data_IF_165383118103
#
_entry.id   IF_165383118103
#
_cell.length_a   1.000
_cell.length_b   1.000
_cell.length_c   1.000
_cell.angle_alpha   90.00
_cell.angle_beta   90.00
_cell.angle_gamma   90.00
#
_symmetry.space_group_name_H-M   'P 1'
#
loop_
_entity.id
_entity.type
_entity.pdbx_description
1 polymer ?
#
# COMPACT_ATOMS: atom_id res chain seq x y z
N UNK A 1 -19.62 -7.03 -10.72
CA UNK A 1 -18.65 -7.00 -11.62
C UNK A 1 -17.84 -6.20 -11.27
N UNK A 2 -16.47 -6.18 -12.53
CA UNK A 2 -15.61 -4.90 -12.05
C UNK A 2 -15.74 -3.37 -12.64
N UNK A 3 -17.11 -3.82 -13.75
CA UNK A 3 -17.59 -3.04 -14.68
C UNK A 3 -18.45 -2.14 -13.93
N UNK A 4 -18.86 -2.21 -13.02
CA UNK A 4 -20.49 -1.88 -12.10
C UNK A 4 -19.45 -0.92 -11.11
N UNK A 5 -18.13 -0.79 -10.47
CA UNK A 5 -17.18 -0.34 -10.11
C UNK A 5 -16.68 0.86 -10.50
N UNK A 6 -17.36 2.16 -9.86
CA UNK A 6 -17.17 3.64 -10.29
C UNK A 6 -16.08 4.15 -8.76
N UNK A 7 -15.60 3.73 -8.19
CA UNK A 7 -14.95 4.19 -7.54
C UNK A 7 -14.34 3.02 -6.01
N UNK A 8 -12.97 3.69 -5.91
CA UNK A 8 -12.34 2.45 -4.51
C UNK A 8 -11.74 3.53 -3.50
N UNK A 9 -12.23 2.54 -2.37
CA UNK A 9 -11.34 3.34 -1.32
C UNK A 9 -10.03 2.54 -0.60
N UNK A 10 -8.91 2.99 -0.63
CA UNK A 10 -8.02 2.08 0.40
C UNK A 10 -8.03 2.43 1.35
N UNK A 11 -8.01 1.29 2.75
CA UNK A 11 -7.81 1.22 3.85
C UNK A 11 -6.67 0.55 4.52
N UNK A 12 -5.76 0.85 5.25
CA UNK A 12 -4.65 0.74 5.95
C UNK A 12 -4.15 1.39 7.19
N UNK A 13 -3.07 1.38 7.99
CA UNK A 13 -2.55 1.83 8.83
C UNK A 13 -0.94 1.82 8.88
N UNK A 14 -0.29 2.87 9.59
CA UNK A 14 1.08 2.72 9.22
C UNK A 14 1.82 2.43 7.81
N UNK A 15 2.99 1.17 7.45
CA UNK A 15 3.15 1.21 6.08
C UNK A 15 2.08 0.28 5.21
N UNK A 16 1.54 0.17 5.26
CA UNK A 16 -0.03 -0.25 4.71
C UNK A 16 -0.84 0.64 3.97
N UNK A 17 -1.11 2.12 5.09
CA UNK A 17 -1.54 3.24 4.84
C UNK A 17 -0.84 3.70 4.03
N UNK A 18 0.96 3.73 3.58
CA UNK A 18 2.08 4.53 2.56
C UNK A 18 1.50 3.66 1.91
N UNK A 19 1.21 2.31 1.45
CA UNK A 19 1.34 1.78 0.24
C UNK A 19 -0.04 1.67 -0.80
N UNK A 20 -1.11 2.19 0.39
CA UNK A 20 -2.56 2.82 0.07
C UNK A 20 -1.85 4.54 -0.97
N UNK A 21 -1.34 5.22 -0.21
CA UNK A 21 -0.97 6.56 -0.95
C UNK A 21 -0.11 5.98 -2.43
N UNK A 22 0.85 5.15 -2.49
CA UNK A 22 0.97 4.78 -3.67
C UNK A 22 0.16 4.18 -4.46
N UNK A 23 -0.20 3.80 -4.12
CA UNK A 23 -1.61 2.87 -5.57
C UNK A 23 -2.52 3.86 -5.69
N UNK A 24 -2.39 4.76 -5.05
CA UNK A 24 -3.76 5.92 -4.85
C UNK A 24 -3.19 6.67 -6.28
N UNK A 25 -2.02 7.16 -6.59
CA UNK A 25 -1.25 8.10 -7.78
C UNK A 25 -1.56 7.37 -9.17
N UNK A 26 -1.48 6.12 -8.73
CA UNK A 26 -1.26 4.63 -9.77
C UNK A 26 -2.93 4.59 -10.82
N UNK A 27 -3.67 4.49 -9.81
CA UNK A 27 -5.12 4.37 -10.00
C UNK A 27 -5.93 5.65 -10.26
N UNK A 28 -5.24 6.99 -10.20
CA UNK A 28 -5.46 8.06 -10.95
C UNK A 28 -4.77 8.58 -12.15
N UNK A 29 -3.70 7.80 -12.25
CA UNK A 29 -3.02 7.79 -13.59
C UNK A 29 -3.49 7.20 -14.68
N UNK A 30 -4.01 5.24 -14.21
CA UNK A 30 -4.21 4.62 -15.00
C UNK A 30 -5.31 3.95 -15.02
N UNK A 31 -6.37 4.55 -14.39
CA UNK A 31 -8.01 4.58 -14.59
C UNK A 31 -8.83 5.34 -14.52
N UNK A 32 -10.33 5.30 -14.86
CA UNK A 32 -11.41 6.50 -14.54
C UNK A 32 -11.70 6.57 -13.11
N UNK A 33 -11.33 5.33 -12.47
CA UNK A 33 -12.18 5.44 -11.25
C UNK A 33 -12.15 6.45 -10.05
N UNK A 34 -12.76 6.84 -9.72
CA UNK A 34 -12.19 7.92 -8.47
C UNK A 34 -12.22 7.35 -7.27
N UNK A 35 -10.67 7.38 -6.77
CA UNK A 35 -9.78 7.00 -5.73
C UNK A 35 -9.57 7.94 -4.39
N UNK A 36 -10.57 7.32 -3.18
CA UNK A 36 -10.41 7.80 -2.03
C UNK A 36 -9.28 6.90 -0.73
N UNK A 37 -8.29 7.16 -0.46
CA UNK A 37 -7.68 6.48 1.01
C UNK A 37 -8.63 7.03 2.51
N UNK A 38 -7.98 6.23 3.03
CA UNK A 38 -8.50 6.64 4.64
C UNK A 38 -7.40 5.53 5.33
N UNK A 39 -7.19 6.18 6.54
CA UNK A 39 -6.77 5.62 7.67
C UNK A 39 -7.52 4.81 8.62
N UNK A 40 -7.53 3.42 8.70
CA UNK A 40 -8.15 2.62 9.47
C UNK A 40 -8.87 2.98 10.63
N UNK A 41 -7.85 3.48 11.92
CA UNK A 41 -7.82 4.07 13.02
C UNK A 41 -8.49 5.32 12.84
N UNK A 42 -8.92 5.98 11.81
CA UNK A 42 -9.80 6.86 11.37
C UNK A 42 -10.98 6.77 11.20
N UNK A 43 -11.50 5.80 10.26
CA UNK A 43 -12.13 5.75 9.35
C UNK A 43 -13.36 4.82 9.92
N UNK A 44 -12.77 4.13 11.34
CA UNK A 44 -13.96 3.16 12.17
C UNK A 44 -14.45 4.07 13.00
N UNK A 45 -14.20 5.25 13.27
CA UNK A 45 -14.78 6.00 14.73
C UNK A 45 -15.68 7.36 13.74
N UNK A 46 -15.74 7.65 12.39
CA UNK A 46 -16.51 8.64 11.93
C UNK A 46 -17.91 8.15 10.93
N UNK A 47 -18.68 9.08 11.25
CA UNK A 47 -19.81 9.04 10.27
C UNK A 47 -19.25 8.62 8.81
N UNK A 48 -19.45 7.25 8.01
CA UNK A 48 -18.86 7.54 6.92
C UNK A 48 -20.18 6.96 5.78
N UNK A 49 -19.95 7.66 4.67
CA UNK A 49 -20.85 7.71 3.54
C UNK A 49 -20.54 6.36 2.82
N UNK A 50 -21.16 5.88 2.35
CA UNK A 50 -20.84 4.22 2.20
C UNK A 50 -21.56 4.38 0.70
N UNK A 51 -21.03 3.96 -0.44
CA UNK A 51 -21.36 3.71 -2.25
C UNK A 51 -21.52 2.63 -2.25
N UNK A 52 -22.67 2.14 -3.02
CA UNK A 52 -22.25 1.06 -3.33
C UNK A 52 -21.65 0.35 -4.50
N UNK A 53 -21.34 0.93 -5.31
CA UNK A 53 -20.38 0.93 -6.84
C UNK A 53 -18.92 1.90 -5.89
N UNK A 54 -18.65 1.22 -4.85
CA UNK A 54 -17.31 1.57 -4.48
C UNK A 54 -16.84 0.05 -3.71
N UNK A 55 -15.29 -0.09 -4.46
CA UNK A 55 -14.84 -1.66 -3.84
C UNK A 55 -13.95 -0.77 -2.44
N UNK A 56 -14.18 -1.33 -1.14
CA UNK A 56 -13.21 -1.12 -0.33
C UNK A 56 -12.45 -1.95 -0.17
N UNK A 57 -11.35 -1.81 -0.28
CA UNK A 57 -9.86 -2.46 0.04
C UNK A 57 -9.88 -2.30 1.40
N UNK A 58 -9.08 -3.24 1.91
CA UNK A 58 -8.13 -3.21 3.02
C UNK A 58 -6.70 -3.38 2.99
N UNK A 59 -6.28 -3.25 3.68
CA UNK A 59 -4.67 -3.39 3.24
C UNK A 59 -3.77 -3.61 4.93
N UNK A 60 -3.43 -4.99 5.02
CA UNK A 60 -2.76 -5.13 6.30
C UNK A 60 -1.50 -6.30 5.90
N UNK A 61 -0.45 -6.49 6.54
CA UNK A 61 0.25 -7.58 6.52
C UNK A 61 -0.42 -8.77 7.32
N UNK A 62 -0.57 -8.59 8.68
CA UNK A 62 -1.32 -9.97 9.64
C UNK A 62 -2.06 -10.30 8.96
N UNK A 63 -3.08 -9.42 8.53
CA UNK A 63 -4.49 -9.04 8.35
C UNK A 63 -5.42 -9.47 9.72
N UNK A 64 -4.48 -8.93 10.78
CA UNK A 64 -5.22 -9.06 12.51
C UNK A 64 -5.13 -7.33 12.63
N UNK A 65 -4.34 -6.76 12.06
CA UNK A 65 -4.54 -5.29 12.61
C UNK A 65 -6.00 -4.64 13.04
N UNK A 66 -5.97 -4.79 14.29
CA UNK A 66 -7.76 -4.25 15.05
C UNK A 66 -8.27 -3.25 14.52
N UNK A 67 -7.91 -1.81 14.47
CA UNK A 67 -7.79 -1.14 13.87
C UNK A 67 -8.72 -1.26 11.75
N UNK A 68 -8.04 -2.00 11.51
CA UNK A 68 -8.76 -2.05 9.95
C UNK A 68 -9.24 -3.37 9.64
N UNK A 69 -9.45 -3.93 10.66
CA UNK A 69 -10.36 -5.16 10.66
C UNK A 69 -12.28 -4.53 11.62
N UNK A 70 -11.89 -3.65 12.61
CA UNK A 70 -13.01 -2.90 12.45
C UNK A 70 -13.60 -2.07 11.57
N UNK A 71 -12.53 -1.15 10.26
CA UNK A 71 -13.13 -0.44 9.48
C UNK A 71 -13.70 -1.51 8.03
N UNK A 72 -13.28 -2.99 8.10
CA UNK A 72 -14.14 -4.03 6.93
C UNK A 72 -15.20 -4.49 7.79
N UNK A 73 -15.47 -4.32 9.25
CA UNK A 73 -16.91 -4.98 10.03
C UNK A 73 -17.79 -4.03 9.33
N UNK A 74 -17.66 -2.37 9.80
CA UNK A 74 -18.35 -1.23 8.95
C UNK A 74 -18.80 -1.62 8.14
N UNK A 75 -17.48 -1.56 6.71
CA UNK A 75 -17.92 -2.08 5.46
C UNK A 75 -19.08 -3.08 5.60
N UNK A 76 -18.96 -4.34 6.05
CA UNK A 76 -19.74 -5.71 5.91
C UNK A 76 -21.22 -5.06 6.42
N UNK A 77 -21.24 -4.52 7.50
CA UNK A 77 -22.66 -4.31 7.93
C UNK A 77 -23.88 -3.28 7.64
N UNK A 78 -22.61 -2.36 6.48
CA UNK A 78 -23.11 -1.50 5.21
C UNK A 78 -23.85 -2.60 4.24
N UNK A 79 -23.16 -3.74 4.42
CA UNK A 79 -23.18 -4.63 2.67
C UNK A 79 -22.09 -4.27 1.63
N UNK A 80 -21.15 -4.01 2.04
CA UNK A 80 -19.95 -3.02 1.00
C UNK A 80 -19.74 -4.31 0.32
N UNK A 81 -18.82 -3.99 -0.88
CA UNK A 81 -18.03 -5.25 -1.45
C UNK A 81 -16.71 -4.72 -1.11
N UNK A 82 -16.03 -5.39 -0.47
CA UNK A 82 -14.49 -6.13 0.80
C UNK A 82 -13.77 -6.25 -0.36
N UNK A 83 -12.29 -6.09 -0.22
CA UNK A 83 -11.36 -6.81 -1.10
C UNK A 83 -10.10 -6.75 0.55
N UNK A 84 -9.69 -7.07 0.41
CA UNK A 84 -8.32 -7.62 1.19
C UNK A 84 -6.88 -7.91 0.82
N UNK A 85 -6.15 -7.25 1.38
CA UNK A 85 -4.51 -7.42 0.73
C UNK A 85 -3.52 -7.83 1.79
N UNK A 86 -3.25 -8.91 1.66
CA UNK A 86 -2.70 -9.62 2.87
C UNK A 86 -2.02 -10.36 2.72
N UNK A 87 -0.76 -10.49 3.81
CA UNK A 87 -0.07 -11.63 3.36
C UNK A 87 -0.54 -13.02 4.20
N UNK A 88 -1.18 -13.53 5.49
CA UNK A 88 -1.89 -14.08 5.96
C UNK A 88 -3.06 -14.58 5.39
N UNK A 89 -3.49 -15.35 4.85
CA UNK A 89 -4.89 -15.88 3.84
C UNK A 89 -5.96 -16.44 5.03
N UNK A 90 -5.13 -16.56 6.41
CA UNK A 90 -6.67 -17.55 7.09
C UNK A 90 -6.31 -16.52 8.18
N UNK A 91 -6.14 -15.06 7.84
CA UNK A 91 -6.71 -13.75 9.03
C UNK A 91 -7.97 -13.38 9.28
N UNK A 92 -8.33 -12.96 10.46
CA UNK A 92 -9.81 -12.37 10.19
C UNK A 92 -10.16 -11.73 9.14
N UNK A 93 -9.04 -10.47 8.66
CA UNK A 93 -9.27 -9.75 7.68
C UNK A 93 -9.82 -10.64 6.34
N UNK A 94 -9.02 -11.27 6.01
CA UNK A 94 -9.25 -12.36 4.86
C UNK A 94 -10.29 -13.12 5.02
N UNK A 95 -10.75 -13.44 5.79
CA UNK A 95 -12.14 -14.61 5.93
C UNK A 95 -13.34 -13.66 5.92
N UNK A 96 -12.89 -12.79 6.53
CA UNK A 96 -14.53 -11.59 6.05
C UNK A 96 -14.61 -10.84 5.25
N UNK A 97 -13.51 -10.88 4.28
CA UNK A 97 -13.69 -10.56 2.96
C UNK A 97 -14.20 -10.41 1.98
N UNK A 98 -15.10 -9.76 1.00
CA UNK A 98 -15.57 -10.95 0.07
C UNK A 98 -14.38 -11.35 -1.12
N UNK A 99 -13.37 -10.78 -1.01
CA UNK A 99 -12.40 -11.15 -2.25
C UNK A 99 -10.96 -11.43 -1.61
N UNK A 100 -10.30 -11.82 -1.45
CA UNK A 100 -8.50 -12.16 -0.81
C UNK A 100 -7.71 -11.73 -1.73
N UNK A 101 -6.89 -11.25 -1.90
CA UNK A 101 -5.55 -10.78 -2.28
C UNK A 101 -4.10 -11.51 -1.76
N UNK A 102 -3.76 -12.33 -2.07
CA UNK A 102 -2.03 -12.39 -0.81
C UNK A 102 -1.43 -11.93 -1.58
N UNK A 103 -0.59 -11.83 -0.78
CA UNK A 103 1.06 -10.58 -0.89
C UNK A 103 2.26 -11.81 -1.44
N UNK A 104 1.70 -12.89 -0.17
CA UNK A 104 2.96 -13.94 -0.55
C UNK A 104 4.41 -13.87 -0.72
N UNK A 105 4.70 -13.01 0.92
CA UNK A 105 5.92 -12.52 1.15
C UNK A 105 6.51 -13.63 2.04
N UNK A 106 6.09 -14.83 2.14
CA UNK A 106 6.38 -15.06 3.75
C UNK A 106 6.28 -14.98 4.76
N UNK A 107 6.66 -15.37 6.03
CA UNK A 107 6.78 -14.92 7.39
C UNK A 107 7.63 -13.11 7.41
N UNK A 108 7.46 -12.26 8.11
CA UNK A 108 7.78 -11.40 8.40
C UNK A 108 8.18 -11.40 10.21
N UNK A 109 9.64 -11.51 10.14
CA UNK A 109 10.19 -11.58 11.73
C UNK A 109 10.26 -10.21 12.65
N UNK A 110 10.90 -9.20 11.56
CA UNK A 110 11.21 -7.96 11.91
C UNK A 110 9.96 -7.12 12.76
N UNK A 111 9.85 -6.23 13.64
CA UNK A 111 9.25 -5.28 13.84
C UNK A 111 8.68 -4.49 12.99
N UNK A 112 9.54 -4.08 12.27
CA UNK A 112 9.42 -2.76 11.09
C UNK A 112 8.73 -3.73 9.88
N UNK A 113 8.07 -3.49 9.13
CA UNK A 113 7.50 -4.49 7.57
C UNK A 113 8.35 -3.66 6.69
N UNK A 114 8.96 -4.45 5.92
CA UNK A 114 10.09 -4.02 4.50
C UNK A 114 9.22 -4.94 3.41
N UNK A 115 9.65 -6.20 3.36
CA UNK A 115 8.82 -6.68 2.55
C UNK A 115 7.56 -6.81 2.06
N UNK A 116 6.85 -6.98 3.15
CA UNK A 116 5.63 -6.87 2.94
C UNK A 116 5.00 -5.52 2.24
N UNK A 117 5.67 -4.58 2.77
CA UNK A 117 5.44 -3.30 1.94
C UNK A 117 5.58 -3.44 0.37
N UNK A 118 6.87 -3.95 0.03
CA UNK A 118 6.88 -3.87 -1.29
C UNK A 118 6.28 -5.09 -2.12
N UNK A 119 5.66 -6.15 -1.21
CA UNK A 119 4.28 -6.92 -1.84
C UNK A 119 3.19 -6.14 -1.66
N UNK A 120 2.66 -5.71 -1.09
CA UNK A 120 1.80 -4.69 -1.00
C UNK A 120 1.54 -4.00 -2.32
N UNK A 121 2.87 -3.03 -2.45
CA UNK A 121 2.63 -2.14 -3.24
C UNK A 121 2.59 -2.67 -5.02
N UNK A 122 3.13 -4.11 -5.09
CA UNK A 122 3.24 -4.76 -5.89
C UNK A 122 1.58 -5.08 -6.50
N UNK A 123 1.78 -5.78 -6.07
CA UNK A 123 -0.21 -6.38 -5.53
C UNK A 123 -1.18 -5.10 -5.96
N UNK A 124 -1.05 -4.36 -5.33
CA UNK A 124 -1.75 -2.94 -5.64
C UNK A 124 -1.52 -2.45 -7.05
N UNK A 125 -0.36 -2.44 -7.72
CA UNK A 125 0.16 -1.86 -8.91
C UNK A 125 -0.60 -2.72 -9.65
N UNK A 126 -0.83 -4.07 -9.46
CA UNK A 126 -1.15 -5.36 -10.83
C UNK A 126 -3.00 -5.19 -10.59
N UNK A 127 -3.27 -4.78 -9.53
CA UNK A 127 -4.92 -4.39 -9.28
C UNK A 127 -5.11 -3.01 -10.32
N UNK A 128 -4.74 -2.53 -10.01
CA UNK A 128 -4.32 -1.02 -10.87
C UNK A 128 -4.46 -1.28 -12.45
N UNK A 129 -3.63 -1.73 -12.87
CA UNK A 129 -3.25 -2.58 -14.32
C UNK A 129 -4.55 -3.34 -14.52
N UNK A 130 -4.82 -4.18 -13.44
CA UNK A 130 -6.44 -4.84 -14.05
C UNK A 130 -6.96 -4.06 -14.44
N UNK A 131 -7.57 -3.57 -13.09
CA UNK A 131 -8.73 -2.55 -13.44
C UNK A 131 -8.80 -1.41 -14.63
N UNK A 132 -7.58 -0.64 -14.69
CA UNK A 132 -7.54 0.13 -15.97
C UNK A 132 -7.39 -0.37 -17.53
N UNK A 133 -7.45 -2.32 -17.39
CA UNK A 133 -7.62 -3.03 -18.75
C UNK A 133 -8.92 -3.20 -19.08
N UNK A 134 -9.53 -3.42 -17.82
CA UNK A 134 -10.75 -3.78 -18.08
C UNK A 134 -11.60 -3.15 -17.78
N UNK A 135 -11.40 -2.39 -17.55
CA UNK A 135 -12.43 -0.74 -17.72
C UNK A 135 -11.94 0.09 -19.08
N UNK A 136 -11.02 -0.26 -19.73
CA UNK A 136 -10.59 0.06 -21.59
C UNK A 136 -9.83 1.42 -21.01
N UNK A 137 -9.27 1.37 -19.75
CA UNK A 137 -8.45 2.73 -20.15
C UNK A 137 -7.12 2.60 -20.54
N UNK A 138 -6.87 1.45 -20.26
CA UNK A 138 -5.50 0.64 -21.03
C UNK A 138 -5.64 -0.03 -21.54
N UNK A 139 -4.75 -0.02 -22.96
CA UNK A 139 -5.11 -0.64 -24.26
C UNK A 139 -4.20 -2.21 -24.48
N UNK A 140 -4.84 -3.10 -24.79
CA UNK A 140 -3.91 -4.62 -24.23
C UNK A 140 -2.41 -4.40 -24.21
N UNK A 141 -2.18 -3.68 -25.53
CA UNK A 141 -1.03 -3.88 -25.38
C UNK A 141 0.05 -2.61 -24.59
N UNK A 142 -0.22 -1.60 -23.66
CA UNK A 142 -0.26 -0.57 -22.63
C UNK A 142 -0.08 -2.01 -21.35
N UNK A 143 -0.66 -2.60 -21.22
CA UNK A 143 -1.11 -3.33 -20.44
C UNK A 143 0.00 -4.39 -20.22
N UNK A 144 -0.37 -5.28 -21.07
CA UNK A 144 0.98 -6.40 -21.43
C UNK A 144 2.43 -5.82 -21.26
N UNK A 145 2.93 -4.73 -21.85
CA UNK A 145 4.15 -4.30 -21.21
C UNK A 145 4.78 -3.60 -20.36
N UNK A 146 3.52 -3.35 -18.87
CA UNK A 146 3.88 -3.41 -17.81
C UNK A 146 3.81 -4.23 -16.93
N UNK A 147 2.86 -5.75 -17.67
CA UNK A 147 3.16 -6.51 -16.63
C UNK A 147 4.51 -7.03 -16.98
N UNK A 148 4.63 -7.37 -18.37
CA UNK A 148 6.36 -7.15 -18.92
C UNK A 148 7.53 -6.85 -18.08
N UNK A 149 7.11 -5.74 -18.07
CA UNK A 149 8.20 -4.77 -17.03
C UNK A 149 8.48 -5.32 -15.46
N UNK A 150 7.15 -5.38 -14.82
CA UNK A 150 7.47 -6.01 -13.97
C UNK A 150 8.33 -7.11 -13.37
N UNK A 151 8.49 -8.49 -14.73
CA UNK A 151 9.17 -9.46 -14.56
C UNK A 151 10.41 -8.93 -14.31
N UNK A 152 11.18 -8.03 -14.25
CA UNK A 152 12.38 -7.15 -14.35
C UNK A 152 12.77 -7.01 -12.55
N UNK A 153 11.63 -7.00 -11.77
CA UNK A 153 12.04 -6.28 -10.71
C UNK A 153 12.39 -6.71 -9.74
N UNK A 154 12.69 -8.39 -9.74
CA UNK A 154 13.71 -8.87 -8.88
C UNK A 154 15.07 -8.86 -9.16
N UNK A 155 15.22 -8.70 -10.52
CA UNK A 155 16.95 -8.24 -10.62
C UNK A 155 16.70 -6.96 -10.01
N UNK A 156 16.54 -6.10 -10.34
CA UNK A 156 16.17 -4.97 -9.62
C UNK A 156 16.14 -4.58 -8.59
N UNK A 157 15.68 -5.18 -7.82
CA UNK A 157 15.90 -5.77 -6.05
C UNK A 157 17.00 -5.67 -5.74
N UNK A 158 17.73 -7.24 -6.49
CA UNK A 158 18.78 -7.32 -5.97
C UNK A 158 20.17 -6.88 -6.33
N UNK A 159 19.66 -6.30 -7.17
CA UNK A 159 21.05 -4.97 -7.60
C UNK A 159 20.91 -3.92 -6.76
N UNK A 160 19.80 -3.39 -6.24
CA UNK A 160 19.59 -2.37 -4.92
C UNK A 160 20.16 -2.72 -3.93
N UNK A 161 19.85 -3.83 -3.41
CA UNK A 161 20.37 -4.50 -2.01
C UNK A 161 22.45 -4.78 -2.12
N UNK A 162 23.29 -4.63 -3.25
CA UNK A 162 23.98 -4.34 -3.48
C UNK A 162 24.17 -3.15 -3.31
N UNK A 163 23.66 -2.19 -2.68
CA UNK A 163 23.77 -0.43 -2.28
C UNK A 163 24.46 -0.62 -0.71
N UNK A 164 24.46 -1.82 0.26
CA UNK A 164 24.13 -1.62 1.43
C UNK A 164 25.45 -0.88 1.90
N UNK A 165 26.97 -1.39 1.42
CA UNK A 165 28.15 -0.74 1.90
C UNK A 165 28.11 0.75 1.58
N UNK A 166 27.60 1.39 0.61
CA UNK A 166 27.18 2.54 0.69
C UNK A 166 26.48 3.25 1.11
N UNK A 167 25.82 2.70 1.79
CA UNK A 167 24.59 3.01 2.95
C UNK A 167 24.99 2.78 4.19
N UNK A 168 26.29 2.04 4.32
CA UNK A 168 26.67 2.09 5.66
C UNK A 168 27.69 3.42 5.92
N UNK A 169 28.39 3.95 4.91
CA UNK A 169 29.13 4.71 4.97
C UNK A 169 28.63 6.40 5.40
N UNK A 170 27.48 6.14 4.71
CA UNK A 170 26.58 7.41 5.01
C UNK A 170 26.13 7.25 6.33
N UNK A 171 25.93 6.64 7.16
CA UNK A 171 25.06 5.84 8.39
C UNK A 171 25.98 6.29 9.43
N UNK A 172 27.50 6.30 9.31
CA UNK A 172 28.19 7.14 10.47
C UNK A 172 28.00 8.49 10.38
N UNK A 173 27.72 9.78 9.35
CA UNK A 173 27.71 10.96 9.44
C UNK A 173 26.27 11.31 10.00
N UNK A 174 25.50 10.16 10.13
CA UNK A 174 24.28 10.45 10.75
C UNK A 174 23.87 10.33 12.41
N UNK A 175 25.06 9.25 12.29
CA UNK A 175 24.94 8.69 14.10
C UNK A 175 24.58 10.28 14.84
N UNK A 176 25.01 11.01 14.89
CA UNK A 176 24.68 12.03 15.79
C UNK A 176 23.60 13.14 15.98
N UNK A 177 22.96 12.79 14.47
CA UNK A 177 21.80 13.29 14.01
C UNK A 177 20.16 13.59 15.00
N UNK A 178 20.11 14.87 15.74
CA UNK A 178 19.20 14.43 16.45
C UNK A 178 17.52 14.10 15.39
N UNK A 179 17.31 14.47 14.51
CA UNK A 179 16.25 14.07 13.63
C UNK A 179 16.54 14.25 12.57
N UNK A 180 15.81 13.78 11.44
CA UNK A 180 15.75 13.23 9.99
C UNK A 180 14.56 13.75 9.09
N UNK A 181 14.60 14.51 7.95
CA UNK A 181 13.25 14.76 7.23
C UNK A 181 13.83 14.20 5.99
N UNK A 182 12.46 13.16 5.64
CA UNK A 182 12.23 12.66 4.18
C UNK A 182 11.51 13.30 3.19
N UNK A 183 12.49 13.79 1.99
CA UNK A 183 11.36 14.70 1.01
C UNK A 183 11.13 13.50 -0.03
N UNK A 184 10.32 14.00 -0.59
CA UNK A 184 9.77 13.05 -1.89
C UNK A 184 8.38 14.22 -2.51
N UNK A 185 8.35 13.80 -3.55
CA UNK A 185 6.92 14.63 -4.98
C UNK A 185 6.36 13.49 -5.53
N UNK A 186 5.46 13.35 -5.49
CA UNK A 186 4.18 12.45 -6.70
C UNK A 186 4.53 11.46 -5.28
N UNK A 187 4.68 10.14 -6.14
CA UNK A 187 4.99 9.24 -5.55
C UNK A 187 6.18 8.90 -4.51
N UNK A 188 6.88 9.87 -4.73
CA UNK A 188 8.03 9.35 -3.69
C UNK A 188 7.69 10.10 -2.47
N UNK A 189 6.65 10.99 -2.30
CA UNK A 189 5.68 11.44 -0.76
C UNK A 189 5.96 10.16 -0.21
N UNK A 190 5.07 9.27 -0.46
CA UNK A 190 4.54 8.30 0.17
C UNK A 190 6.00 6.93 0.53
N UNK A 191 6.95 6.95 -0.29
CA UNK A 191 8.54 6.31 -0.21
C UNK A 191 9.14 7.35 0.91
N UNK A 192 9.08 8.76 1.09
CA UNK A 192 9.31 9.67 2.14
C UNK A 192 8.67 9.19 3.56
N UNK A 193 7.41 9.48 3.78
CA UNK A 193 6.76 8.58 4.64
C UNK A 193 6.98 7.90 5.43
N UNK A 194 6.97 6.49 4.29
CA UNK A 194 7.75 5.19 4.67
C UNK A 194 8.98 5.17 5.51
N UNK A 195 10.16 5.78 4.42
CA UNK A 195 11.28 6.19 5.61
C UNK A 195 11.35 6.51 6.84
N UNK A 196 10.82 7.70 6.72
CA UNK A 196 10.49 8.27 7.96
C UNK A 196 10.09 7.75 8.80
N UNK A 197 9.07 6.52 8.81
CA UNK A 197 8.23 5.63 9.89
C UNK A 197 9.36 4.41 10.16
N UNK A 198 10.12 3.87 8.92
CA UNK A 198 11.17 2.49 9.28
C UNK A 198 12.13 3.46 10.58
N UNK A 199 12.63 4.85 10.33
CA UNK A 199 14.16 5.58 10.70
C UNK A 199 13.06 5.63 12.48
N UNK A 200 11.97 6.25 13.17
CA UNK A 200 11.00 5.92 14.19
C UNK A 200 11.32 4.93 14.42
N UNK A 201 10.88 3.61 14.08
CA UNK A 201 10.63 2.62 14.46
C UNK A 201 11.72 1.75 14.91
N UNK A 202 12.74 2.22 14.33
CA UNK A 202 14.48 0.94 14.78
C UNK A 202 14.74 1.83 15.37
N UNK A 203 15.09 3.47 15.45
CA UNK A 203 16.50 3.82 15.71
C UNK A 203 15.75 4.48 17.19
N UNK A 204 14.23 5.24 17.22
CA UNK A 204 13.73 6.40 18.07
C UNK A 204 14.25 7.28 17.69
N UNK A 205 15.09 7.66 16.66
CA UNK A 205 15.86 9.46 16.04
C UNK A 205 14.02 9.57 15.29
N UNK A 206 14.04 11.05 15.81
CA UNK A 206 12.37 11.40 15.34
C UNK A 206 12.63 11.85 13.93
N UNK A 207 11.96 11.31 12.80
CA UNK A 207 12.18 11.76 11.37
C UNK A 207 10.76 11.67 11.03
N UNK A 208 10.51 12.71 10.07
CA UNK A 208 8.98 13.15 9.24
C UNK A 208 9.39 12.94 7.54
N UNK A 209 8.31 12.81 6.91
CA UNK A 209 8.39 13.19 5.93
C UNK A 209 7.42 14.06 5.38
N UNK A 210 7.54 14.95 4.44
CA UNK A 210 7.32 16.28 3.69
C UNK A 210 7.84 15.67 2.35
N UNK A 211 6.28 16.22 1.62
CA UNK A 211 6.28 16.73 0.06
C UNK A 211 7.49 17.90 -0.35
N UNK A 212 8.03 17.66 -1.15
CA UNK A 212 9.32 18.57 -1.40
C UNK A 212 8.25 19.67 -2.98
N UNK A 213 8.24 20.70 -1.69
CA UNK A 213 8.01 21.74 -2.80
C UNK A 213 7.12 22.99 -2.43
#
# INVERSE_FOLDING_TARGET
SIDDLNSIKLIGCGTAYHSCLMAKYWFEELTSLDVSIDIASEFRYRKNKFKKDCLYIFVSQSGETADTYAALDLCKQNKMKTCAVVNSVESSIARDSNFVLPIHCGPEIGVASTKAFLGQILILYILTLKFGYVKKDLSKKIYQNKIKDLKKLPKLIEKTLLMDNKIQNIVSDLNEAKGSMFLGRGFSYPIALEGALKLKELSYIHAEGYPAG
#
